data_IF_837096365102
#
_entry.id   IF_837096365102
#
_cell.length_a   1.000
_cell.length_b   1.000
_cell.length_c   1.000
_cell.angle_alpha   90.00
_cell.angle_beta   90.00
_cell.angle_gamma   90.00
#
_symmetry.space_group_name_H-M   'P 1'
#
loop_
_entity.id
_entity.type
_entity.pdbx_description
1 polymer ?
#
# COMPACT_ATOMS: atom_id res chain seq x y z
N UNK A 1 -35.29 48.28 -30.95
CA UNK A 1 -36.31 48.29 -29.57
C UNK A 1 -35.34 47.39 -28.95
N UNK A 2 -34.26 47.76 -27.82
CA UNK A 2 -33.26 47.07 -27.22
C UNK A 2 -33.09 46.26 -25.78
N UNK A 3 -33.49 45.48 -25.63
CA UNK A 3 -33.64 44.67 -24.06
C UNK A 3 -32.25 45.16 -23.32
N UNK A 4 -32.50 45.74 -21.92
CA UNK A 4 -31.28 46.20 -21.36
C UNK A 4 -30.88 44.62 -20.57
N UNK A 5 -29.49 45.29 -21.27
CA UNK A 5 -28.44 44.25 -20.60
C UNK A 5 -28.13 43.94 -18.88
N UNK A 6 -29.32 44.33 -18.50
CA UNK A 6 -29.87 44.20 -16.27
C UNK A 6 -30.19 42.74 -16.27
N UNK A 7 -30.99 41.91 -17.59
CA UNK A 7 -31.86 40.87 -16.59
C UNK A 7 -30.46 39.61 -17.15
N UNK A 8 -29.36 39.72 -17.90
CA UNK A 8 -28.18 38.52 -17.72
C UNK A 8 -28.01 38.03 -16.62
N UNK A 9 -27.83 39.03 -15.60
CA UNK A 9 -27.19 38.86 -14.69
C UNK A 9 -27.59 37.95 -13.68
N UNK A 10 -29.28 37.69 -13.45
CA UNK A 10 -29.66 37.10 -12.55
C UNK A 10 -29.66 35.64 -12.51
N UNK A 11 -29.76 35.02 -13.99
CA UNK A 11 -29.74 34.05 -14.21
C UNK A 11 -28.55 33.09 -13.90
N UNK A 12 -27.37 34.04 -13.83
CA UNK A 12 -25.72 33.17 -13.63
C UNK A 12 -25.32 33.22 -12.53
N UNK A 13 -26.35 33.35 -11.36
CA UNK A 13 -25.64 33.24 -9.93
C UNK A 13 -26.55 31.58 -9.16
N UNK A 14 -27.53 31.43 -9.78
CA UNK A 14 -28.43 30.19 -9.31
C UNK A 14 -27.63 28.87 -9.41
N UNK A 15 -26.73 28.49 -10.68
CA UNK A 15 -25.89 27.81 -10.98
C UNK A 15 -24.77 27.26 -10.62
N UNK A 16 -24.01 28.15 -9.49
CA UNK A 16 -22.82 28.12 -8.71
C UNK A 16 -23.01 27.30 -7.23
N UNK A 17 -24.50 27.08 -6.91
CA UNK A 17 -24.50 26.97 -5.35
C UNK A 17 -24.75 25.39 -5.09
N UNK A 18 -24.88 23.91 -6.14
CA UNK A 18 -25.20 23.56 -6.20
C UNK A 18 -24.04 22.15 -7.03
N UNK A 19 -23.02 22.61 -6.73
CA UNK A 19 -21.57 21.38 -7.40
C UNK A 19 -20.92 21.10 -6.40
N UNK A 20 -21.15 21.45 -4.97
CA UNK A 20 -20.09 21.34 -4.23
C UNK A 20 -20.31 20.17 -2.91
N UNK A 21 -21.42 19.62 -2.88
CA UNK A 21 -21.89 18.48 -2.23
C UNK A 21 -21.52 16.99 -2.85
N UNK A 22 -20.23 16.41 -3.31
CA UNK A 22 -20.38 15.16 -3.91
C UNK A 22 -18.47 14.82 -3.97
N UNK A 23 -17.33 15.62 -3.43
CA UNK A 23 -16.33 15.22 -3.23
C UNK A 23 -16.37 14.47 -1.86
N UNK A 24 -16.91 13.22 -1.75
CA UNK A 24 -16.00 12.52 -0.72
C UNK A 24 -14.89 12.09 -0.69
N UNK A 25 -14.04 12.79 0.00
CA UNK A 25 -12.82 13.04 0.77
C UNK A 25 -12.97 11.39 0.37
N UNK A 26 -12.48 10.77 -0.15
CA UNK A 26 -11.59 9.53 -0.21
C UNK A 26 -10.39 9.88 0.64
N UNK A 27 -11.13 9.11 2.38
CA UNK A 27 -9.73 9.22 3.23
C UNK A 27 -8.34 8.48 2.86
N UNK A 28 -7.66 8.86 1.88
CA UNK A 28 -6.28 8.31 1.53
C UNK A 28 -5.77 7.21 2.49
N UNK A 29 -6.51 6.27 2.50
CA UNK A 29 -5.44 5.34 3.63
C UNK A 29 -4.37 4.71 2.75
N UNK A 30 -3.72 5.49 2.97
CA UNK A 30 -2.18 4.95 1.98
C UNK A 30 -1.39 4.68 2.82
N UNK A 31 -1.30 3.26 2.04
CA UNK A 31 -0.39 1.88 2.74
C UNK A 31 0.90 2.68 2.40
N UNK A 32 2.07 2.33 3.59
CA UNK A 32 3.37 2.57 2.70
C UNK A 32 4.16 1.66 2.53
N UNK A 33 3.55 0.23 1.65
CA UNK A 33 4.45 -0.85 1.60
C UNK A 33 4.49 -0.62 -0.30
N UNK A 34 5.70 -1.33 -0.54
CA UNK A 34 6.32 -1.93 -1.42
C UNK A 34 6.76 -2.94 -1.64
N UNK A 35 6.20 -3.78 -2.71
CA UNK A 35 7.38 -4.90 -2.90
C UNK A 35 8.93 -4.81 -3.56
N UNK A 36 9.83 -5.61 -2.58
CA UNK A 36 11.11 -5.49 -2.99
C UNK A 36 11.61 -7.41 -3.50
N UNK A 37 12.83 -7.12 -4.08
CA UNK A 37 13.46 -8.45 -4.00
C UNK A 37 14.65 -8.15 -4.04
N UNK A 38 15.22 -9.42 -3.56
CA UNK A 38 17.08 -9.35 -3.35
C UNK A 38 18.00 -10.32 -3.87
N UNK A 39 18.57 -10.78 -4.48
CA UNK A 39 19.54 -12.12 -4.82
C UNK A 39 20.25 -12.74 -3.73
N UNK A 40 20.28 -13.58 -3.57
CA UNK A 40 20.83 -14.77 -2.82
C UNK A 40 21.91 -15.34 -3.30
N UNK A 41 22.32 -16.41 -2.87
CA UNK A 41 23.47 -17.16 -3.62
C UNK A 41 22.85 -18.54 -4.17
N UNK A 42 21.00 -18.45 -3.21
CA UNK A 42 20.56 -19.65 -3.43
C UNK A 42 19.24 -19.16 -4.48
N UNK A 43 19.00 -17.87 -4.92
CA UNK A 43 18.09 -17.56 -4.92
C UNK A 43 17.49 -16.09 -5.16
N UNK A 44 16.52 -15.86 -5.11
CA UNK A 44 15.93 -14.52 -5.02
C UNK A 44 14.83 -14.49 -3.34
N UNK A 45 14.96 -13.73 -2.32
CA UNK A 45 14.05 -13.66 -1.71
C UNK A 45 12.98 -11.99 -2.06
N UNK A 46 11.65 -12.13 -2.69
CA UNK A 46 10.61 -11.47 -2.41
C UNK A 46 10.38 -10.51 -1.00
N UNK A 47 9.85 -9.96 -0.95
CA UNK A 47 9.55 -8.83 0.69
C UNK A 47 8.57 -7.67 0.30
N UNK A 48 8.01 -7.48 1.42
CA UNK A 48 7.03 -6.62 1.60
C UNK A 48 7.82 -5.42 2.31
N UNK A 49 8.19 -4.11 1.91
CA UNK A 49 8.90 -3.20 2.76
C UNK A 49 8.20 -2.02 3.12
N UNK A 50 8.13 -1.45 4.27
CA UNK A 50 7.56 0.26 4.68
C UNK A 50 8.06 1.09 5.83
N UNK A 51 8.00 1.96 5.71
CA UNK A 51 8.22 2.61 7.10
C UNK A 51 9.87 3.02 6.89
N UNK A 52 10.11 3.68 8.55
CA UNK A 52 11.70 4.06 8.61
C UNK A 52 12.31 4.05 9.73
N UNK A 53 11.14 3.12 11.15
CA UNK A 53 12.09 3.21 12.06
C UNK A 53 12.22 1.85 12.61
N UNK A 54 12.02 1.38 14.13
CA UNK A 54 12.55 0.13 14.93
C UNK A 54 11.89 -0.70 13.85
N UNK A 55 12.97 -2.16 13.86
CA UNK A 55 12.68 -2.83 12.37
C UNK A 55 11.24 -3.73 13.15
N UNK A 56 10.46 -4.45 12.31
CA UNK A 56 9.54 -5.41 12.79
C UNK A 56 9.60 -6.30 11.70
N UNK A 57 9.89 -7.51 11.51
CA UNK A 57 9.62 -8.95 11.11
C UNK A 57 8.71 -10.24 10.83
N UNK A 58 8.19 -10.07 10.10
CA UNK A 58 6.95 -10.91 9.92
C UNK A 58 7.19 -12.07 9.07
N UNK A 59 7.04 -13.05 9.81
CA UNK A 59 7.41 -13.98 9.00
C UNK A 59 5.73 -15.18 9.15
N UNK A 60 5.64 -15.98 7.82
CA UNK A 60 4.51 -16.61 7.86
C UNK A 60 4.47 -17.68 7.73
N UNK A 61 3.71 -18.74 8.17
CA UNK A 61 3.65 -20.45 8.24
C UNK A 61 3.76 -21.46 7.19
N UNK A 62 3.24 -22.40 7.11
CA UNK A 62 3.39 -23.43 6.07
C UNK A 62 2.21 -22.68 5.83
N UNK A 63 2.31 -22.80 3.86
CA UNK A 63 1.16 -22.57 3.08
C UNK A 63 0.71 -21.21 3.35
N UNK A 64 1.84 -20.48 3.71
CA UNK A 64 1.52 -18.94 3.38
C UNK A 64 2.34 -17.90 2.91
N UNK A 65 1.91 -16.72 2.81
CA UNK A 65 2.71 -15.70 1.39
C UNK A 65 2.64 -14.39 2.38
N UNK A 66 3.82 -13.39 2.08
CA UNK A 66 3.97 -12.14 2.44
C UNK A 66 2.55 -11.47 2.38
N UNK A 67 2.00 -11.46 1.63
CA UNK A 67 0.85 -10.54 1.50
C UNK A 67 -0.54 -11.37 2.57
N UNK A 68 -0.19 -12.09 3.18
CA UNK A 68 -1.21 -12.39 4.57
C UNK A 68 -0.72 -11.26 5.27
N UNK A 69 0.20 -10.27 5.60
CA UNK A 69 0.73 -9.26 6.49
C UNK A 69 0.18 -8.30 6.12
N UNK A 70 -0.54 -8.03 4.47
CA UNK A 70 -0.60 -6.88 4.22
C UNK A 70 -1.25 -5.65 5.22
N UNK A 71 -2.50 -6.14 6.00
CA UNK A 71 -2.98 -5.10 6.36
C UNK A 71 -2.57 -4.75 8.05
N UNK A 72 -1.60 -5.68 8.38
CA UNK A 72 -0.41 -5.66 10.14
C UNK A 72 0.21 -4.74 9.50
N UNK A 73 1.26 -4.98 8.44
CA UNK A 73 2.14 -4.26 7.53
C UNK A 73 2.36 -2.93 7.59
N UNK A 74 0.96 -2.56 6.98
CA UNK A 74 0.20 -1.39 6.72
C UNK A 74 0.26 -0.52 7.95
N UNK A 75 -0.44 -1.53 9.05
CA UNK A 75 -0.85 -0.24 10.68
C UNK A 75 0.53 -0.12 11.56
N UNK A 76 1.31 -1.44 11.35
CA UNK A 76 2.54 -1.17 12.13
C UNK A 76 3.73 0.03 10.95
N UNK A 77 3.80 0.18 9.67
CA UNK A 77 4.18 1.22 8.72
C UNK A 77 3.54 2.27 9.16
N UNK A 78 2.47 3.05 9.65
CA UNK A 78 1.72 3.73 9.81
C UNK A 78 1.99 4.33 11.46
N UNK A 79 2.61 3.34 12.20
CA UNK A 79 2.85 3.63 13.44
C UNK A 79 4.23 4.21 13.93
N UNK A 80 4.80 4.53 12.38
CA UNK A 80 6.31 4.44 12.43
C UNK A 80 7.51 3.40 11.83
N UNK A 81 7.42 2.01 12.05
CA UNK A 81 7.98 0.81 12.18
C UNK A 81 8.43 0.76 10.74
N UNK A 82 9.52 0.32 10.77
CA UNK A 82 10.03 -0.38 9.67
C UNK A 82 10.04 -1.83 9.41
N UNK A 83 8.73 -2.01 8.56
CA UNK A 83 8.47 -3.39 8.25
C UNK A 83 9.09 -3.89 7.63
N UNK A 84 9.49 -5.36 7.61
CA UNK A 84 9.79 -6.48 6.86
C UNK A 84 9.22 -7.49 6.60
N UNK A 85 8.38 -8.15 5.87
CA UNK A 85 7.63 -8.90 5.69
C UNK A 85 8.11 -10.19 3.96
N UNK A 86 9.15 -10.84 4.13
CA UNK A 86 9.39 -11.76 3.39
C UNK A 86 8.41 -13.14 2.70
N UNK A 87 8.35 -13.21 1.81
CA UNK A 87 8.59 -14.39 1.02
C UNK A 87 9.43 -15.85 1.45
N UNK A 88 9.25 -16.76 2.40
CA UNK A 88 10.36 -17.65 2.58
C UNK A 88 10.70 -18.19 1.72
N UNK A 89 11.87 -19.26 1.59
CA UNK A 89 12.45 -19.73 0.73
C UNK A 89 11.56 -20.53 0.02
N UNK A 90 11.31 -20.94 -1.52
CA UNK A 90 10.42 -21.81 -2.08
C UNK A 90 8.65 -21.18 -2.09
N UNK A 91 8.59 -20.11 -1.37
CA UNK A 91 6.83 -19.70 -0.93
C UNK A 91 6.63 -18.17 -1.96
N UNK A 92 5.89 -18.02 -2.57
CA UNK A 92 5.05 -16.47 -2.82
C UNK A 92 6.09 -16.30 -4.54
N UNK A 93 6.55 -15.50 -4.31
CA UNK A 93 7.37 -14.63 -5.38
C UNK A 93 9.02 -15.02 -5.19
N UNK A 94 9.28 -15.85 -4.15
CA UNK A 94 10.49 -16.07 -3.87
C UNK A 94 11.22 -17.62 -4.78
N UNK A 95 12.48 -17.47 -5.23
CA UNK A 95 12.78 -18.50 -6.28
C UNK A 95 13.95 -19.08 -5.14
N UNK A 96 14.63 -18.97 -3.96
CA UNK A 96 15.15 -19.59 -3.37
C UNK A 96 14.94 -20.89 -2.77
N UNK A 97 15.93 -22.02 -2.93
CA UNK A 97 15.56 -23.38 -2.85
C UNK A 97 16.76 -24.04 -1.67
N UNK A 98 17.42 -23.48 -0.77
CA UNK A 98 18.19 -24.21 -0.33
C UNK A 98 18.00 -25.37 0.26
N UNK A 99 17.96 -26.46 -0.36
CA UNK A 99 17.61 -27.85 0.14
C UNK A 99 18.69 -28.37 1.39
N UNK A 100 20.07 -27.43 1.15
CA UNK A 100 20.59 -28.11 2.13
C UNK A 100 21.24 -27.34 3.23
N UNK A 101 20.00 -26.84 3.62
CA UNK A 101 20.35 -25.62 5.45
C UNK A 101 19.05 -25.30 6.16
N UNK A 102 18.40 -26.18 5.86
CA UNK A 102 17.39 -26.15 6.84
C UNK A 102 17.61 -27.65 8.02
N UNK A 103 18.67 -27.58 8.47
CA UNK A 103 19.00 -28.24 9.71
C UNK A 103 18.23 -27.77 10.69
N UNK A 104 16.73 -28.40 10.69
CA UNK A 104 16.27 -28.82 12.26
C UNK A 104 16.80 -29.95 13.00
N UNK A 105 17.66 -29.47 13.64
CA UNK A 105 18.73 -30.40 14.47
C UNK A 105 18.35 -32.14 14.83
#
# INVERSE_FOLDING_TARGET
>A
MSMNVFNKWIIALASVLFLNVAQGQSTNTFCPLTTKSIAIDAGSISYLQGGRGPSVLLLHGLFGQKEQWTDMACALAKQGFHVIAPDLPGYGQSSAYPITIYQLE
#
